data_IF_924906992342
#
_entry.id   IF_924906992342
#
_cell.length_a   1.000
_cell.length_b   1.000
_cell.length_c   1.000
_cell.angle_alpha   90.00
_cell.angle_beta   90.00
_cell.angle_gamma   90.00
#
_symmetry.space_group_name_H-M   'P 1'
#
loop_
_entity.id
_entity.type
_entity.pdbx_description
1 polymer ?
#
# COMPACT_ATOMS: atom_id res chain seq x y z
N UNK A 1 -14.90 9.63 42.30
CA UNK A 1 -15.70 9.53 41.55
C UNK A 1 -16.43 10.98 41.66
N UNK A 2 -17.43 10.90 40.45
CA UNK A 2 -17.75 12.54 40.27
C UNK A 2 -18.88 12.63 41.18
N UNK A 3 -18.79 14.57 41.42
CA UNK A 3 -19.78 15.10 42.48
C UNK A 3 -20.96 14.70 41.33
N UNK A 4 -22.44 14.83 41.90
CA UNK A 4 -23.83 15.19 41.73
C UNK A 4 -23.89 16.05 40.16
N UNK A 5 -23.16 17.05 40.89
CA UNK A 5 -23.35 18.47 39.90
C UNK A 5 -22.44 18.37 38.84
N UNK A 6 -21.56 17.66 39.13
CA UNK A 6 -20.27 16.92 37.68
C UNK A 6 -21.04 16.12 36.94
N UNK A 7 -21.94 15.11 37.99
CA UNK A 7 -23.19 14.37 37.06
C UNK A 7 -23.44 14.78 36.42
N UNK A 8 -24.62 15.87 36.72
CA UNK A 8 -25.58 16.40 35.80
C UNK A 8 -24.74 17.16 34.74
N UNK A 9 -23.89 17.81 34.81
CA UNK A 9 -22.92 18.29 33.56
C UNK A 9 -22.36 17.50 32.62
N UNK A 10 -21.65 16.32 33.23
CA UNK A 10 -21.31 15.56 31.66
C UNK A 10 -21.79 14.52 30.81
N UNK A 11 -22.92 13.96 31.85
CA UNK A 11 -23.74 13.21 31.56
C UNK A 11 -24.38 13.19 30.01
N UNK A 12 -24.33 12.19 28.78
CA UNK A 12 -24.93 12.59 28.04
C UNK A 12 -26.72 11.53 27.84
N UNK A 13 -27.54 12.42 27.22
CA UNK A 13 -28.36 11.79 27.20
C UNK A 13 -28.93 11.54 25.85
N UNK A 14 -29.85 10.87 25.45
CA UNK A 14 -30.30 10.56 24.03
C UNK A 14 -30.82 11.77 23.56
N UNK A 15 -30.03 11.47 21.88
CA UNK A 15 -30.24 12.73 20.99
C UNK A 15 -29.46 13.99 21.40
N UNK A 16 -28.07 13.83 22.82
CA UNK A 16 -27.07 14.56 22.84
C UNK A 16 -26.00 14.23 21.02
N UNK A 17 -25.38 15.56 21.02
CA UNK A 17 -24.30 15.14 19.92
C UNK A 17 -23.17 15.72 20.49
N UNK A 18 -21.79 15.15 20.20
CA UNK A 18 -20.80 15.09 20.44
C UNK A 18 -19.67 15.51 19.24
N UNK A 19 -18.81 16.44 19.46
CA UNK A 19 -17.61 16.80 18.69
C UNK A 19 -16.46 16.64 19.14
N UNK A 20 -15.81 15.95 18.15
CA UNK A 20 -14.58 15.43 18.53
C UNK A 20 -13.62 17.03 18.27
N UNK A 21 -12.96 17.25 19.88
CA UNK A 21 -12.26 18.96 19.82
C UNK A 21 -11.35 18.43 19.28
N UNK A 22 -10.13 17.52 19.94
CA UNK A 22 -9.36 17.04 19.81
C UNK A 22 -8.59 15.88 19.50
N UNK A 23 -8.31 15.88 18.27
CA UNK A 23 -7.78 14.80 17.45
C UNK A 23 -5.73 14.95 16.82
N UNK A 24 -5.64 14.04 16.59
CA UNK A 24 -4.06 14.07 15.82
C UNK A 24 -4.59 13.90 14.29
N UNK A 25 -5.85 13.54 14.03
CA UNK A 25 -6.09 13.73 12.71
C UNK A 25 -6.91 14.76 12.52
N UNK A 26 -6.19 15.55 11.49
CA UNK A 26 -7.40 16.53 10.88
C UNK A 26 -8.20 16.17 10.28
N UNK A 27 -8.91 15.16 9.85
CA UNK A 27 -10.14 14.93 9.45
C UNK A 27 -11.19 14.25 10.20
N UNK A 28 -10.75 13.50 11.68
CA UNK A 28 -11.66 13.58 12.70
C UNK A 28 -11.98 14.50 13.06
N UNK A 29 -11.28 15.49 14.00
CA UNK A 29 -11.29 16.91 14.68
C UNK A 29 -12.29 17.50 13.90
N UNK A 30 -13.68 18.00 14.95
CA UNK A 30 -14.76 18.60 14.17
C UNK A 30 -15.86 17.74 13.87
N UNK A 31 -15.90 16.46 13.54
CA UNK A 31 -16.75 15.49 13.66
C UNK A 31 -17.58 15.44 14.32
N UNK A 32 -19.11 15.05 14.19
CA UNK A 32 -19.78 15.03 15.35
C UNK A 32 -20.57 13.73 15.19
N UNK A 33 -20.75 13.13 16.83
CA UNK A 33 -21.63 11.65 16.66
C UNK A 33 -22.83 11.96 17.51
N UNK A 34 -23.71 11.57 16.93
CA UNK A 34 -24.97 11.14 17.98
C UNK A 34 -25.27 10.61 18.86
N UNK A 35 -25.35 10.33 20.02
CA UNK A 35 -25.71 9.55 21.31
C UNK A 35 -27.38 9.05 20.97
N UNK A 36 -27.35 8.13 21.15
CA UNK A 36 -29.06 7.24 20.63
C UNK A 36 -29.51 6.72 21.43
N UNK A 37 -29.22 6.56 22.90
CA UNK A 37 -29.43 6.10 24.37
C UNK A 37 -29.51 7.01 25.26
N UNK A 38 -29.51 6.56 26.29
CA UNK A 38 -29.35 7.65 27.36
C UNK A 38 -28.31 6.41 28.13
N UNK A 39 -26.93 7.04 28.51
CA UNK A 39 -25.75 6.44 28.87
C UNK A 39 -25.29 7.29 30.12
N UNK A 40 -24.97 6.48 31.56
CA UNK A 40 -24.38 6.82 32.76
C UNK A 40 -22.55 6.95 32.19
N UNK A 41 -22.43 7.75 31.31
CA UNK A 41 -20.94 8.08 30.73
C UNK A 41 -20.69 9.73 30.93
N UNK A 42 -19.24 9.97 31.35
CA UNK A 42 -19.21 11.03 31.23
C UNK A 42 -17.99 11.39 30.23
N UNK A 43 -17.59 12.08 29.50
CA UNK A 43 -16.80 12.69 28.78
C UNK A 43 -15.88 13.75 29.12
N UNK A 44 -14.57 13.03 28.50
CA UNK A 44 -13.14 14.51 28.71
C UNK A 44 -13.10 15.51 27.78
N UNK A 45 -12.62 16.32 28.31
CA UNK A 45 -12.20 17.61 27.30
C UNK A 45 -12.12 17.63 26.11
N UNK A 46 -11.51 16.59 25.94
CA UNK A 46 -11.52 16.04 24.04
C UNK A 46 -12.92 16.23 23.39
N UNK A 47 -13.51 16.39 23.79
CA UNK A 47 -15.29 15.95 23.52
C UNK A 47 -15.70 17.47 23.74
N UNK A 48 -16.84 17.82 23.16
CA UNK A 48 -17.64 19.18 23.12
C UNK A 48 -19.12 18.36 23.12
N UNK A 49 -20.33 18.70 23.89
CA UNK A 49 -21.36 18.14 23.48
C UNK A 49 -22.15 19.65 23.19
N UNK A 50 -22.75 19.25 22.34
CA UNK A 50 -24.26 20.19 21.67
C UNK A 50 -25.78 19.42 21.92
N UNK A 51 -25.98 20.40 22.68
CA UNK A 51 -27.57 20.21 23.15
C UNK A 51 -28.06 21.25 22.28
N UNK A 52 -29.25 20.70 21.58
CA UNK A 52 -30.12 20.95 20.45
C UNK A 52 -31.15 21.17 20.55
N UNK A 53 -31.69 22.50 20.07
CA UNK A 53 -32.79 22.76 20.77
C UNK A 53 -34.10 21.84 20.19
N UNK A 54 -34.81 21.41 21.21
CA UNK A 54 -36.00 20.01 20.58
C UNK A 54 -36.97 20.76 19.50
N UNK A 55 -37.53 20.18 18.74
CA UNK A 55 -38.71 20.56 17.84
C UNK A 55 -38.10 21.61 16.96
N UNK A 56 -36.71 21.69 16.66
CA UNK A 56 -36.41 22.96 15.16
C UNK A 56 -35.15 22.07 14.76
N UNK A 57 -34.49 21.47 14.85
CA UNK A 57 -33.40 20.77 14.56
C UNK A 57 -33.35 19.04 15.17
N UNK A 58 -33.06 18.25 14.29
CA UNK A 58 -32.72 16.68 14.60
C UNK A 58 -31.47 16.74 14.29
N UNK A 59 -30.93 15.00 15.21
CA UNK A 59 -29.29 15.29 15.60
C UNK A 59 -29.19 14.86 14.65
N UNK A 60 -29.48 13.69 13.60
CA UNK A 60 -29.23 13.28 12.49
C UNK A 60 -29.18 13.97 11.29
N UNK A 61 -29.71 15.39 11.01
CA UNK A 61 -29.55 15.66 9.65
C UNK A 61 -28.39 17.03 10.79
N UNK A 62 -27.83 17.84 11.51
CA UNK A 62 -26.86 18.70 11.96
C UNK A 62 -25.45 17.54 12.06
N UNK A 63 -25.71 15.97 12.27
CA UNK A 63 -24.48 15.13 11.88
C UNK A 63 -24.11 14.89 10.92
N UNK A 64 -25.22 15.08 9.74
CA UNK A 64 -24.79 15.16 8.14
C UNK A 64 -24.77 16.43 7.68
N UNK A 65 -25.01 17.31 8.30
CA UNK A 65 -24.82 18.71 7.97
C UNK A 65 -23.53 19.13 8.17
N UNK A 66 -22.65 18.39 9.45
CA UNK A 66 -21.71 18.86 10.14
C UNK A 66 -20.40 17.97 8.57
N UNK A 67 -20.61 16.91 8.18
CA UNK A 67 -19.93 16.30 7.31
C UNK A 67 -20.13 16.60 5.94
N UNK A 68 -20.61 18.15 5.27
CA UNK A 68 -20.68 18.30 4.22
C UNK A 68 -19.20 19.22 4.14
N UNK A 69 -19.15 19.05 2.77
CA UNK A 69 -17.55 20.07 2.48
C UNK A 69 -17.73 21.17 2.85
N UNK A 70 -18.79 22.06 3.09
CA UNK A 70 -18.46 23.25 3.11
C UNK A 70 -18.26 23.31 4.83
N UNK A 71 -18.88 22.58 5.71
CA UNK A 71 -18.87 22.48 7.46
C UNK A 71 -17.59 22.18 7.34
N UNK A 72 -16.89 21.19 7.05
CA UNK A 72 -15.48 20.27 6.75
C UNK A 72 -14.52 21.26 6.35
N UNK A 73 -14.68 22.58 5.25
CA UNK A 73 -13.43 22.87 4.94
C UNK A 73 -13.39 24.41 6.00
N UNK A 74 -14.76 24.71 6.63
CA UNK A 74 -14.76 25.86 7.54
C UNK A 74 -13.95 25.45 9.04
N UNK A 75 -13.94 24.02 9.18
CA UNK A 75 -13.46 23.67 10.39
C UNK A 75 -11.80 23.22 9.77
N UNK A 76 -11.58 22.93 8.65
CA UNK A 76 -10.30 22.77 8.59
C UNK A 76 -9.39 24.30 8.29
N UNK A 77 -9.94 25.54 7.92
CA UNK A 77 -9.75 26.47 8.18
C UNK A 77 -9.49 27.53 9.14
N UNK A 78 -10.01 27.49 10.70
CA UNK A 78 -10.24 27.74 11.83
C UNK A 78 -10.10 26.88 12.92
N UNK A 79 -9.57 25.19 12.55
CA UNK A 79 -8.87 24.34 13.62
C UNK A 79 -7.57 24.85 14.15
N UNK A 80 -6.68 24.82 15.36
CA UNK A 80 -5.56 25.24 15.90
C UNK A 80 -4.82 24.07 15.86
N UNK A 81 -3.62 23.98 15.19
CA UNK A 81 -2.73 22.96 15.19
C UNK A 81 -1.44 23.18 16.17
N UNK A 82 -1.12 22.60 17.48
CA UNK A 82 -0.04 22.94 18.25
C UNK A 82 0.22 20.95 18.46
N UNK A 83 1.57 21.21 18.21
CA UNK A 83 2.27 19.72 18.80
C UNK A 83 1.97 18.70 18.36
N UNK A 84 1.34 18.27 17.21
CA UNK A 84 1.16 17.38 16.47
C UNK A 84 -0.45 16.64 16.83
N UNK A 85 -1.55 17.85 17.54
CA UNK A 85 -2.72 17.67 17.55
C UNK A 85 -3.87 18.70 17.20
N UNK A 86 -4.56 18.68 16.46
CA UNK A 86 -5.58 19.38 15.97
C UNK A 86 -6.73 19.82 16.76
N UNK A 87 -7.34 21.09 17.09
CA UNK A 87 -7.97 21.61 18.35
C UNK A 87 -8.97 22.32 17.52
N UNK A 88 -10.41 22.23 17.98
CA UNK A 88 -11.33 23.27 17.52
C UNK A 88 -12.07 23.48 19.38
N UNK A 89 -12.50 25.12 18.75
CA UNK A 89 -13.01 25.18 19.72
C UNK A 89 -14.41 25.87 20.28
N UNK A 90 -15.10 25.92 21.04
CA UNK A 90 -16.85 26.17 21.19
C UNK A 90 -17.14 27.42 20.61
N UNK A 91 -16.31 28.55 20.08
CA UNK A 91 -16.50 29.71 20.00
C UNK A 91 -16.96 29.76 18.75
N UNK A 92 -15.98 29.01 17.71
CA UNK A 92 -15.64 28.55 16.59
C UNK A 92 -17.33 27.42 16.09
N UNK A 93 -17.41 26.60 16.84
CA UNK A 93 -18.62 25.40 16.19
C UNK A 93 -19.71 26.50 16.83
N UNK A 94 -19.94 27.23 17.12
CA UNK A 94 -21.26 28.36 17.46
C UNK A 94 -21.23 29.04 16.80
N UNK A 95 -20.21 29.54 15.96
CA UNK A 95 -20.43 30.56 14.17
C UNK A 95 -20.31 29.77 13.26
N UNK A 96 -20.86 28.65 13.52
CA UNK A 96 -21.03 27.94 12.04
C UNK A 96 -22.03 27.72 11.67
N UNK A 97 -22.23 28.55 10.12
CA UNK A 97 -23.69 28.73 9.94
C UNK A 97 -24.35 27.63 9.18
N UNK A 98 -25.42 27.11 10.13
CA UNK A 98 -26.10 25.91 9.50
C UNK A 98 -27.57 26.46 8.57
N UNK A 99 -27.65 25.77 7.55
CA UNK A 99 -28.86 25.56 7.33
C UNK A 99 -30.10 25.01 7.74
N UNK A 100 -31.08 25.55 8.07
CA UNK A 100 -31.74 24.87 8.90
C UNK A 100 -33.31 25.03 8.25
N UNK A 101 -34.05 23.62 7.79
CA UNK A 101 -35.39 23.60 6.64
C UNK A 101 -36.19 23.34 7.89
N UNK A 102 -37.63 23.00 7.74
CA UNK A 102 -38.54 22.22 8.44
C UNK A 102 -38.21 21.40 8.68
N UNK A 103 -39.08 20.48 10.09
CA UNK A 103 -38.75 19.10 10.29
C UNK A 103 -38.90 18.06 9.58
N UNK A 104 -39.77 18.07 8.48
CA UNK A 104 -40.30 16.92 7.63
C UNK A 104 -39.01 17.28 6.59
N UNK A 105 -38.78 17.70 6.20
CA UNK A 105 -37.45 18.26 4.88
C UNK A 105 -36.15 17.70 5.42
N UNK A 106 -35.63 18.21 6.94
CA UNK A 106 -34.47 17.47 7.14
C UNK A 106 -34.71 15.91 7.34
N UNK A 107 -35.86 14.90 8.48
CA UNK A 107 -36.54 13.93 7.96
C UNK A 107 -35.83 13.38 6.73
N UNK A 108 -36.68 14.22 5.30
CA UNK A 108 -36.91 13.64 3.98
C UNK A 108 -35.24 13.61 4.04
N UNK A 109 -34.83 14.48 4.11
CA UNK A 109 -32.97 14.96 3.69
C UNK A 109 -32.29 13.65 4.17
N UNK A 110 -32.50 13.26 5.60
CA UNK A 110 -31.88 12.07 5.93
C UNK A 110 -32.38 11.17 5.60
N UNK A 111 -33.42 10.69 5.22
CA UNK A 111 -33.78 8.79 5.18
C UNK A 111 -33.12 9.25 3.26
N UNK A 112 -33.25 10.45 2.89
CA UNK A 112 -32.52 10.22 1.50
C UNK A 112 -31.03 9.77 1.58
N UNK A 113 -30.03 10.59 2.52
CA UNK A 113 -29.03 10.05 2.65
C UNK A 113 -28.57 8.56 2.91
N UNK A 114 -29.28 8.27 4.38
CA UNK A 114 -29.28 7.01 4.87
C UNK A 114 -29.40 6.03 3.38
N UNK A 115 -30.66 5.91 3.29
CA UNK A 115 -31.01 5.18 1.84
C UNK A 115 -29.28 5.23 1.10
N UNK A 116 -28.99 6.15 0.72
CA UNK A 116 -27.87 6.18 -0.11
C UNK A 116 -27.01 5.63 0.19
N UNK A 117 -26.21 6.06 1.77
CA UNK A 117 -25.29 5.31 2.32
C UNK A 117 -25.42 3.55 2.41
N UNK A 118 -26.50 3.30 2.88
CA UNK A 118 -26.93 2.12 3.19
C UNK A 118 -26.86 1.38 1.45
N UNK A 119 -27.01 1.81 0.53
CA UNK A 119 -26.48 1.14 -1.28
C UNK A 119 -25.28 1.42 -1.27
N UNK A 120 -24.63 1.98 -0.82
CA UNK A 120 -23.23 2.00 -1.00
C UNK A 120 -22.37 0.85 -0.20
N UNK A 121 -22.91 0.68 1.22
CA UNK A 121 -22.32 -0.29 1.99
C UNK A 121 -22.58 -1.59 1.77
N UNK A 122 -23.71 -2.00 1.41
CA UNK A 122 -24.49 -3.20 0.22
C UNK A 122 -23.40 -3.62 -0.71
N UNK A 123 -23.05 -2.28 -1.71
CA UNK A 123 -22.38 -2.56 -3.10
C UNK A 123 -20.70 -3.10 -2.24
N UNK A 124 -20.21 -2.24 -1.34
CA UNK A 124 -19.28 -2.56 -0.74
C UNK A 124 -19.21 -3.96 -0.28
N UNK A 125 -20.09 -4.77 0.21
CA UNK A 125 -20.36 -5.69 1.01
C UNK A 125 -20.39 -6.72 -0.12
N UNK A 126 -21.32 -6.67 -1.32
CA UNK A 126 -21.70 -7.17 -2.98
C UNK A 126 -20.34 -7.45 -3.23
N UNK A 127 -19.40 -6.89 -3.74
CA UNK A 127 -17.77 -6.34 -3.88
C UNK A 127 -16.98 -7.24 -2.96
N UNK A 128 -17.07 -6.99 -1.94
CA UNK A 128 -16.54 -8.22 -0.84
C UNK A 128 -16.79 -9.87 -0.90
N UNK A 129 -18.06 -10.22 -1.01
CA UNK A 129 -18.27 -11.34 -1.30
C UNK A 129 -17.76 -11.96 -3.13
N UNK A 130 -17.96 -11.11 -3.81
CA UNK A 130 -17.86 -11.54 -5.21
C UNK A 130 -16.44 -11.73 -5.49
N UNK A 131 -15.32 -10.94 -4.38
CA UNK A 131 -13.90 -10.90 -4.82
C UNK A 131 -13.65 -12.77 -3.75
N UNK A 132 -14.05 -13.24 -2.60
CA UNK A 132 -14.66 -14.58 -2.10
C UNK A 132 -14.87 -15.30 -2.73
N UNK A 133 -16.03 -15.20 -3.53
CA UNK A 133 -16.41 -16.01 -4.87
C UNK A 133 -15.64 -16.51 -5.80
N UNK A 134 -14.95 -15.42 -5.51
CA UNK A 134 -13.75 -15.43 -7.33
C UNK A 134 -12.62 -16.17 -6.98
N UNK A 135 -12.17 -15.91 -5.65
CA UNK A 135 -10.84 -17.01 -5.24
C UNK A 135 -11.59 -18.10 -4.80
N UNK A 136 -12.09 -18.55 -4.53
CA UNK A 136 -12.78 -19.59 -3.79
C UNK A 136 -12.99 -20.54 -5.48
N UNK A 137 -13.71 -20.14 -6.54
CA UNK A 137 -13.80 -20.72 -7.61
C UNK A 137 -12.48 -20.69 -8.52
N UNK A 138 -11.51 -19.74 -8.39
CA UNK A 138 -10.58 -20.24 -9.09
C UNK A 138 -9.54 -21.51 -8.55
N UNK A 139 -9.58 -21.24 -6.61
CA UNK A 139 -8.76 -22.41 -5.89
C UNK A 139 -9.48 -23.66 -6.53
N UNK A 140 -10.89 -23.74 -6.84
CA UNK A 140 -11.83 -25.09 -7.07
C UNK A 140 -10.90 -25.32 -8.61
N UNK A 141 -11.02 -24.21 -9.83
CA UNK A 141 -10.51 -24.69 -10.72
C UNK A 141 -9.20 -25.30 -10.76
N UNK A 142 -8.11 -24.70 -9.90
CA UNK A 142 -6.72 -25.16 -10.06
C UNK A 142 -6.47 -26.13 -9.42
N UNK A 143 -7.66 -26.90 -8.32
CA UNK A 143 -7.79 -28.19 -7.67
C UNK A 143 -7.77 -29.27 -8.84
N UNK A 144 -9.37 -28.83 -9.58
CA UNK A 144 -9.68 -29.59 -10.96
C UNK A 144 -8.47 -30.02 -11.94
N UNK A 145 -7.85 -28.46 -12.02
CA UNK A 145 -6.95 -29.12 -13.13
C UNK A 145 -5.76 -29.76 -12.70
N UNK A 146 -5.00 -29.40 -11.54
CA UNK A 146 -4.00 -30.31 -10.81
C UNK A 146 -4.31 -31.81 -10.43
N UNK A 147 -5.51 -32.16 -10.18
CA UNK A 147 -5.77 -33.59 -10.50
C UNK A 147 -6.12 -34.20 -11.50
N UNK A 148 -6.15 -33.44 -12.73
CA UNK A 148 -6.80 -34.27 -14.35
C UNK A 148 -7.94 -33.91 -14.57
N UNK A 149 -8.69 -33.75 -13.40
CA UNK A 149 -10.06 -33.84 -13.41
C UNK A 149 -10.66 -32.45 -14.49
N UNK A 150 -10.19 -31.62 -15.05
CA UNK A 150 -10.38 -30.67 -16.11
C UNK A 150 -10.93 -30.93 -17.89
N UNK A 151 -10.07 -32.39 -18.02
CA UNK A 151 -10.12 -32.90 -19.34
C UNK A 151 -10.29 -34.32 -19.05
N UNK A 152 -10.81 -35.03 -19.81
CA UNK A 152 -11.27 -36.61 -20.29
C UNK A 152 -9.29 -37.64 -19.89
N UNK A 153 -9.72 -37.98 -19.12
CA UNK A 153 -8.23 -38.59 -18.45
C UNK A 153 -8.35 -39.86 -19.83
N UNK A 154 -6.93 -39.98 -20.17
CA UNK A 154 -6.61 -41.21 -21.10
C UNK A 154 -6.04 -42.23 -20.32
N UNK A 155 -6.47 -43.30 -20.57
CA UNK A 155 -5.87 -44.65 -19.64
C UNK A 155 -4.58 -45.05 -20.00
N UNK A 156 -3.98 -44.72 -20.75
CA UNK A 156 -2.41 -45.20 -21.40
C UNK A 156 -1.48 -44.05 -20.71
N UNK A 157 -2.09 -42.85 -20.04
CA UNK A 157 -0.92 -42.27 -19.53
C UNK A 157 -0.79 -42.38 -18.28
N UNK A 158 0.88 -42.56 -18.44
CA UNK A 158 1.43 -42.59 -17.55
C UNK A 158 1.23 -42.08 -15.90
N UNK A 159 0.77 -42.88 -14.52
CA UNK A 159 0.98 -42.33 -13.59
C UNK A 159 1.77 -41.41 -12.98
N UNK A 160 1.82 -40.02 -12.47
CA UNK A 160 2.23 -38.93 -11.93
C UNK A 160 3.15 -39.40 -10.84
N UNK A 161 2.62 -40.69 -9.84
CA UNK A 161 3.48 -41.68 -8.97
C UNK A 161 4.86 -42.23 -9.92
N UNK A 162 4.91 -42.65 -11.32
CA UNK A 162 5.85 -43.36 -11.74
C UNK A 162 7.16 -42.05 -12.16
N UNK A 163 6.30 -40.54 -12.38
CA UNK A 163 7.28 -39.95 -12.71
C UNK A 163 8.16 -39.54 -11.34
N UNK A 164 7.43 -39.37 -10.52
CA UNK A 164 8.01 -38.84 -9.24
C UNK A 164 8.89 -39.25 -9.06
N UNK A 165 8.83 -40.91 -8.70
CA UNK A 165 9.93 -41.76 -8.20
C UNK A 165 10.83 -41.53 -9.18
N UNK A 166 11.01 -41.30 -10.67
CA UNK A 166 12.38 -41.62 -11.41
C UNK A 166 12.87 -40.17 -11.31
N UNK A 167 12.14 -39.13 -10.72
CA UNK A 167 12.80 -37.53 -10.13
C UNK A 167 13.31 -37.99 -9.19
N UNK A 168 12.61 -38.54 -8.30
CA UNK A 168 13.41 -38.85 -6.92
C UNK A 168 14.96 -39.77 -6.72
N UNK A 169 14.71 -41.06 -7.51
CA UNK A 169 15.98 -41.51 -8.67
C UNK A 169 16.76 -40.66 -8.48
N UNK A 170 16.99 -39.54 -9.92
CA UNK A 170 17.59 -38.79 -10.31
C UNK A 170 18.38 -37.95 -9.25
N UNK A 171 17.70 -37.40 -8.49
CA UNK A 171 18.12 -36.27 -7.53
C UNK A 171 19.50 -37.45 -6.68
N UNK A 172 18.51 -38.42 -6.18
CA UNK A 172 19.08 -38.95 -5.06
C UNK A 172 20.66 -39.60 -5.67
N UNK A 173 20.69 -39.60 -6.79
CA UNK A 173 21.80 -40.36 -7.68
C UNK A 173 23.06 -38.87 -8.04
N UNK A 174 22.67 -37.79 -8.20
CA UNK A 174 23.10 -36.90 -7.92
C UNK A 174 23.50 -36.23 -6.49
N UNK A 175 23.39 -36.26 -5.37
CA UNK A 175 23.65 -35.44 -4.44
C UNK A 175 24.90 -36.86 -3.57
N UNK A 176 25.38 -37.98 -4.68
CA UNK A 176 26.32 -38.81 -4.35
C UNK A 176 27.38 -38.31 -4.68
N UNK A 177 27.64 -37.05 -5.40
CA UNK A 177 29.22 -36.65 -6.21
C UNK A 177 29.57 -35.48 -5.47
N UNK A 178 28.71 -35.02 -4.25
CA UNK A 178 28.98 -33.76 -3.26
C UNK A 178 29.34 -34.12 -1.72
N UNK A 179 30.38 -35.00 -1.99
CA UNK A 179 30.63 -35.16 -0.44
C UNK A 179 32.08 -34.62 0.07
N UNK A 180 32.07 -33.57 0.34
CA UNK A 180 32.65 -33.01 1.25
C UNK A 180 32.31 -31.32 1.99
N UNK A 181 31.27 -31.63 2.50
CA UNK A 181 31.34 -30.73 3.97
C UNK A 181 30.40 -31.16 4.62
N UNK A 182 31.18 -31.85 5.79
CA UNK A 182 30.39 -32.01 6.89
C UNK A 182 29.78 -30.50 7.49
N UNK A 183 28.07 -30.26 7.45
CA UNK A 183 27.65 -29.37 8.13
C UNK A 183 26.67 -29.58 8.89
N UNK A 184 26.83 -29.19 10.57
CA UNK A 184 25.94 -29.93 11.77
C UNK A 184 24.33 -29.43 11.26
N UNK A 185 23.59 -30.50 11.20
CA UNK A 185 21.87 -30.40 11.17
C UNK A 185 21.23 -29.61 12.44
N UNK A 186 21.00 -28.27 12.17
CA UNK A 186 20.20 -27.71 13.16
C UNK A 186 18.51 -28.24 12.37
N UNK A 187 17.90 -29.13 12.97
CA UNK A 187 16.37 -28.92 12.81
C UNK A 187 15.92 -28.20 13.27
N UNK A 188 14.95 -27.11 11.93
CA UNK A 188 14.22 -26.41 11.76
C UNK A 188 12.54 -27.42 11.14
N UNK A 189 11.62 -27.35 11.98
CA UNK A 189 10.42 -27.68 11.35
C UNK A 189 9.97 -27.10 10.15
N UNK A 190 9.93 -27.75 8.66
CA UNK A 190 9.01 -26.81 7.83
C UNK A 190 7.66 -26.52 8.08
N UNK A 191 7.47 -25.26 8.60
CA UNK A 191 5.60 -24.53 7.95
C UNK A 191 5.18 -24.99 6.66
N UNK A 192 4.08 -25.88 6.78
CA UNK A 192 3.60 -25.95 5.58
C UNK A 192 3.08 -24.45 5.05
N UNK A 193 3.58 -24.88 3.34
CA UNK A 193 3.71 -23.58 2.68
C UNK A 193 2.11 -24.02 2.06
N UNK A 194 0.72 -23.31 2.09
CA UNK A 194 -0.04 -23.05 1.25
C UNK A 194 0.06 -21.98 0.15
N UNK A 195 0.27 -22.99 -1.32
CA UNK A 195 -0.04 -21.99 -2.41
C UNK A 195 -1.08 -21.90 -2.84
N UNK A 196 -1.51 -20.65 -2.45
CA UNK A 196 -2.55 -19.91 -3.36
C UNK A 196 -1.79 -18.57 -4.34
N UNK A 197 -1.52 -19.84 -5.57
CA UNK A 197 -0.90 -18.61 -6.53
C UNK A 197 -1.99 -17.05 -6.90
N UNK A 198 -2.13 -16.31 -6.49
CA UNK A 198 -2.49 -15.22 -6.82
C UNK A 198 -1.89 -14.24 -8.07
N UNK A 199 -2.17 -13.96 -8.98
CA UNK A 199 -1.19 -13.16 -9.75
C UNK A 199 -0.65 -12.15 -9.29
N UNK A 200 0.75 -12.29 -8.56
CA UNK A 200 0.96 -11.22 -8.34
C UNK A 200 2.36 -10.65 -9.00
N UNK A 201 2.37 -9.38 -9.92
CA UNK A 201 1.76 -8.39 -9.34
C UNK A 201 0.28 -8.31 -9.39
N UNK A 202 -0.72 -7.58 -8.73
CA UNK A 202 -2.35 -7.50 -9.14
C UNK A 202 -2.34 -5.84 -10.23
N UNK A 203 -3.39 -5.94 -10.85
CA UNK A 203 -3.45 -4.53 -11.17
C UNK A 203 -4.81 -4.27 -10.58
N UNK A 204 -4.43 -2.87 -10.12
CA UNK A 204 -5.77 -2.11 -9.69
C UNK A 204 -6.90 -1.45 -10.83
N UNK A 205 -7.71 -1.73 -10.05
CA UNK A 205 -9.01 -1.29 -11.30
C UNK A 205 -8.83 0.24 -11.02
N UNK A 206 -9.13 0.75 -12.34
CA UNK A 206 -9.49 2.50 -12.43
C UNK A 206 -8.45 3.68 -12.99
N UNK A 207 -7.46 2.37 -12.97
CA UNK A 207 -6.08 3.25 -13.32
C UNK A 207 -5.35 2.35 -14.63
N UNK A 208 -4.87 3.25 -15.30
CA UNK A 208 -3.75 2.34 -16.56
C UNK A 208 -2.84 2.29 -15.42
N UNK A 209 -2.05 0.94 -15.87
CA UNK A 209 -0.61 0.58 -15.31
C UNK A 209 0.46 1.70 -15.60
N UNK A 210 0.37 2.52 -16.76
CA UNK A 210 1.29 3.61 -17.02
C UNK A 210 0.93 5.20 -16.18
N UNK A 211 0.04 5.21 -16.18
CA UNK A 211 -0.69 6.30 -15.18
C UNK A 211 -0.49 6.25 -13.91
N UNK A 212 -0.69 4.47 -13.05
CA UNK A 212 -0.15 4.46 -11.74
C UNK A 212 0.78 4.72 -11.59
N UNK A 213 2.08 4.04 -12.65
CA UNK A 213 3.29 3.91 -12.48
C UNK A 213 3.57 5.43 -12.45
N UNK A 214 3.42 6.51 -13.14
CA UNK A 214 3.75 7.89 -13.02
C UNK A 214 3.27 8.28 -11.69
N UNK A 215 1.83 8.03 -11.18
CA UNK A 215 1.55 8.33 -10.09
C UNK A 215 2.95 7.37 -8.90
N UNK A 216 3.17 6.83 -8.83
CA UNK A 216 3.59 6.23 -7.96
C UNK A 216 5.51 7.17 -7.69
N UNK A 217 6.13 7.70 -9.02
CA UNK A 217 6.72 8.13 -8.85
C UNK A 217 6.65 9.45 -8.69
N UNK A 218 5.97 10.33 -8.89
CA UNK A 218 5.21 11.43 -8.52
C UNK A 218 4.92 11.58 -7.00
N UNK A 219 4.17 10.32 -6.43
CA UNK A 219 3.91 10.35 -5.02
C UNK A 219 5.73 10.31 -4.03
N UNK A 220 6.32 9.08 -4.67
CA UNK A 220 7.91 9.17 -4.55
C UNK A 220 8.55 10.28 -4.22
N UNK A 221 8.68 11.13 -5.80
CA UNK A 221 9.23 12.90 -5.73
C UNK A 221 8.36 13.71 -4.33
N UNK A 222 7.04 13.78 -4.14
CA UNK A 222 7.02 14.48 -3.27
C UNK A 222 6.65 13.94 -2.24
N UNK A 223 7.44 12.83 -1.49
CA UNK A 223 8.18 12.48 0.06
C UNK A 223 9.44 13.00 0.03
N UNK A 224 10.64 12.73 -0.99
CA UNK A 224 11.51 13.51 -1.09
C UNK A 224 11.18 14.95 -1.01
N UNK A 225 10.93 16.16 -1.91
CA UNK A 225 10.30 17.60 -2.02
C UNK A 225 10.36 17.76 -0.04
N UNK A 226 9.67 16.79 0.11
CA UNK A 226 8.72 17.16 1.67
C UNK A 226 9.94 16.99 2.95
N UNK A 227 11.11 16.55 2.26
CA UNK A 227 12.27 16.23 2.91
C UNK A 227 13.26 16.97 2.27
N UNK A 228 14.38 17.99 2.73
CA UNK A 228 14.40 18.34 1.44
C UNK A 228 16.49 17.71 1.82
N UNK A 229 16.53 17.55 3.01
CA UNK A 229 17.91 16.55 3.07
C UNK A 229 17.83 15.55 2.30
N UNK A 230 16.52 14.75 1.75
CA UNK A 230 16.99 13.53 0.99
C UNK A 230 16.70 14.25 -0.35
N UNK A 231 16.03 14.98 -0.65
CA UNK A 231 15.63 15.09 -2.50
C UNK A 231 17.04 15.04 -3.17
N UNK A 232 18.53 15.09 -2.82
CA UNK A 232 19.09 15.17 -3.82
C UNK A 232 19.88 13.59 -3.84
N UNK A 233 18.75 12.35 -3.70
CA UNK A 233 19.39 10.56 -3.34
C UNK A 233 17.76 10.81 -4.48
N UNK A 234 16.80 11.34 -5.07
CA UNK A 234 16.05 11.22 -6.29
C UNK A 234 16.32 11.64 -7.20
N UNK A 235 16.37 10.12 -8.44
CA UNK A 235 16.42 10.51 -9.43
C UNK A 235 16.29 9.29 -10.31
N UNK A 236 16.14 8.97 -11.28
CA UNK A 236 15.94 7.58 -12.64
C UNK A 236 16.25 6.55 -11.68
N UNK A 237 17.40 6.18 -11.35
CA UNK A 237 18.01 5.38 -10.57
C UNK A 237 17.24 4.65 -9.22
N UNK A 238 16.93 5.84 -8.52
CA UNK A 238 16.07 5.70 -7.28
C UNK A 238 14.29 5.44 -7.07
N UNK A 239 14.17 6.12 -8.56
CA UNK A 239 12.53 6.01 -8.96
C UNK A 239 12.30 4.40 -9.71
N UNK A 240 13.48 3.92 -10.39
CA UNK A 240 13.34 2.81 -10.53
C UNK A 240 13.07 1.62 -9.57
N UNK A 241 14.18 2.22 -8.40
CA UNK A 241 14.15 0.95 -7.53
C UNK A 241 13.09 0.67 -6.51
N UNK A 242 12.27 2.09 -6.50
CA UNK A 242 10.85 2.42 -5.70
C UNK A 242 9.86 1.70 -5.99
N UNK A 243 9.78 1.96 -7.84
CA UNK A 243 8.41 1.36 -8.46
C UNK A 243 9.26 -0.61 -8.50
N UNK A 244 10.40 -0.51 -8.29
CA UNK A 244 10.56 -2.19 -8.44
C UNK A 244 10.13 -2.59 -7.05
N UNK A 245 10.23 -2.07 -5.90
CA UNK A 245 10.01 -2.81 -4.52
C UNK A 245 8.32 -2.58 -4.34
N UNK A 246 7.75 -1.88 -5.03
CA UNK A 246 6.39 -1.18 -4.94
C UNK A 246 6.07 -2.42 -5.69
N UNK A 247 6.21 -3.01 -7.02
CA UNK A 247 5.56 -4.24 -7.74
C UNK A 247 5.83 -5.15 -7.31
N UNK A 248 7.09 -5.62 -6.57
CA UNK A 248 7.47 -6.93 -6.18
C UNK A 248 7.49 -7.28 -4.55
N UNK A 249 7.33 -6.00 -3.88
CA UNK A 249 7.38 -6.18 -2.25
C UNK A 249 5.06 -6.35 -2.29
N UNK A 250 4.94 -5.33 -2.36
CA UNK A 250 3.05 -5.24 -2.35
C UNK A 250 2.84 -5.82 -3.32
N UNK A 251 3.00 -6.01 -4.59
CA UNK A 251 2.28 -6.34 -5.29
C UNK A 251 1.42 -5.70 -6.38
N UNK A 252 1.74 -4.70 -6.12
CA UNK A 252 1.50 -3.43 -7.55
C UNK A 252 1.64 -3.98 -8.86
N UNK A 253 0.70 -3.88 -9.80
CA UNK A 253 1.24 -4.20 -11.66
C UNK A 253 1.07 -2.94 -11.73
N UNK A 254 2.58 -2.95 -12.30
CA UNK A 254 3.30 -1.32 -12.97
C UNK A 254 3.05 -1.37 -14.37
N UNK A 255 3.09 -2.82 -14.85
CA UNK A 255 2.77 -3.18 -16.46
C UNK A 255 4.62 -3.05 -16.65
N UNK A 256 5.28 -3.47 -15.69
CA UNK A 256 7.07 -3.67 -16.31
C UNK A 256 7.43 -4.28 -16.27
N UNK A 257 8.47 -4.90 -17.06
CA UNK A 257 9.33 -6.09 -17.48
C UNK A 257 10.81 -5.65 -16.85
N UNK A 258 10.75 -5.98 -16.09
CA UNK A 258 12.48 -5.84 -15.12
C UNK A 258 13.38 -6.60 -15.62
N UNK A 259 14.78 -5.92 -16.02
CA UNK A 259 15.86 -6.78 -16.59
C UNK A 259 17.14 -7.03 -15.90
N UNK A 260 17.91 -7.66 -15.69
CA UNK A 260 19.10 -7.23 -15.30
C UNK A 260 20.26 -6.41 -15.68
N UNK A 261 19.90 -5.45 -15.03
CA UNK A 261 21.13 -4.08 -15.84
C UNK A 261 21.99 -3.55 -14.65
N UNK A 262 22.80 -3.02 -14.81
CA UNK A 262 23.97 -1.97 -14.45
C UNK A 262 23.77 -1.81 -12.93
N UNK A 263 22.39 -0.71 -13.14
CA UNK A 263 21.80 -0.25 -12.13
C UNK A 263 20.56 -1.00 -11.52
N UNK A 264 21.15 -2.34 -11.30
CA UNK A 264 20.05 -3.29 -10.91
C UNK A 264 18.43 -3.72 -11.45
N UNK A 265 17.16 -4.13 -10.95
CA UNK A 265 16.63 -4.62 -12.06
C UNK A 265 15.68 -3.31 -12.69
N UNK A 266 15.71 -3.14 -13.73
CA UNK A 266 15.47 -2.19 -14.61
C UNK A 266 14.64 -2.16 -15.39
N UNK A 267 13.55 -1.21 -15.84
CA UNK A 267 12.98 -1.04 -17.77
C UNK A 267 12.63 0.28 -18.06
N UNK A 268 14.11 0.67 -18.39
CA UNK A 268 14.53 2.20 -19.13
C UNK A 268 13.39 2.03 -20.50
N UNK A 269 13.32 1.41 -21.25
CA UNK A 269 12.27 1.80 -21.92
C UNK A 269 10.33 1.89 -21.64
N UNK A 270 10.17 1.21 -20.83
CA UNK A 270 9.01 1.04 -19.96
C UNK A 270 8.97 2.92 -19.05
N UNK A 271 10.13 3.01 -18.63
CA UNK A 271 10.23 4.32 -17.92
C UNK A 271 9.74 5.41 -18.56
N UNK A 272 10.83 5.67 -20.04
CA UNK A 272 10.28 6.65 -20.76
C UNK A 272 8.75 6.63 -21.21
N UNK A 273 8.14 5.60 -21.55
CA UNK A 273 6.81 5.43 -22.08
C UNK A 273 5.88 6.56 -20.93
N UNK A 274 6.61 6.37 -19.90
CA UNK A 274 6.14 7.15 -18.37
C UNK A 274 6.42 8.41 -18.60
N UNK A 275 7.62 8.84 -18.26
CA UNK A 275 8.27 10.19 -18.81
C UNK A 275 7.15 10.66 -19.86
N UNK A 276 6.98 10.71 -21.05
CA UNK A 276 6.06 10.93 -22.08
C UNK A 276 5.28 11.40 -22.28
N UNK A 277 4.30 9.94 -21.24
CA UNK A 277 2.89 10.36 -20.70
C UNK A 277 2.92 11.68 -20.19
N UNK A 278 3.30 11.59 -18.95
CA UNK A 278 3.81 12.44 -17.47
C UNK A 278 3.85 13.92 -18.18
N UNK A 279 4.76 14.06 -19.53
CA UNK A 279 4.71 15.28 -19.83
C UNK A 279 3.50 15.57 -20.55
N UNK A 280 2.86 14.62 -21.44
CA UNK A 280 1.78 15.26 -22.07
C UNK A 280 0.49 15.27 -21.14
N UNK A 281 0.30 15.06 -20.39
CA UNK A 281 -0.32 14.98 -19.44
C UNK A 281 -0.12 16.08 -18.21
N UNK A 282 0.84 16.89 -18.28
CA UNK A 282 1.54 18.02 -17.63
C UNK A 282 1.34 17.83 -16.16
N UNK A 283 1.55 16.18 -16.22
CA UNK A 283 2.10 15.88 -14.46
C UNK A 283 3.21 16.46 -14.02
N UNK A 284 4.58 15.50 -14.72
CA UNK A 284 6.01 16.66 -13.95
C UNK A 284 6.58 16.10 -15.64
N UNK A 285 8.12 16.69 -15.33
CA UNK A 285 8.75 16.63 -16.57
C UNK A 285 10.20 15.66 -15.24
N UNK A 286 11.55 14.76 -16.17
CA UNK A 286 12.39 14.50 -16.17
C UNK A 286 13.27 14.98 -16.83
N UNK A 287 14.44 16.16 -16.42
CA UNK A 287 15.10 16.51 -17.65
C UNK A 287 16.86 16.09 -16.86
N UNK A 288 17.23 15.66 -17.62
CA UNK A 288 19.29 15.45 -17.27
C UNK A 288 19.61 17.37 -17.08
N UNK A 289 20.74 17.10 -16.08
CA UNK A 289 21.12 18.72 -15.98
C UNK A 289 22.22 18.63 -17.34
N UNK A 290 22.65 19.69 -17.86
CA UNK A 290 23.17 20.18 -18.77
C UNK A 290 24.96 19.82 -18.89
N UNK A 291 25.11 19.43 -17.25
CA UNK A 291 26.39 18.62 -17.10
C UNK A 291 26.43 17.33 -17.48
N UNK A 292 25.65 16.29 -17.97
CA UNK A 292 25.77 15.31 -17.77
C UNK A 292 24.71 14.74 -16.43
N UNK A 293 24.80 15.65 -15.35
CA UNK A 293 24.26 14.85 -14.35
C UNK A 293 23.20 14.06 -13.45
N UNK A 294 22.82 14.16 -12.81
CA UNK A 294 21.34 13.56 -12.43
C UNK A 294 20.48 14.34 -13.11
N UNK A 295 19.41 13.58 -12.78
CA UNK A 295 18.04 13.74 -13.34
C UNK A 295 17.44 14.15 -12.38
N UNK A 296 16.74 15.97 -13.18
CA UNK A 296 16.00 16.40 -11.90
C UNK A 296 14.21 16.42 -12.41
N UNK A 297 13.26 16.20 -11.64
CA UNK A 297 12.03 16.40 -11.83
C UNK A 297 11.84 17.61 -11.50
N UNK A 298 10.40 18.02 -12.22
CA UNK A 298 9.99 19.39 -11.94
C UNK A 298 8.13 18.96 -12.07
N UNK A 299 7.69 19.41 -10.84
CA UNK A 299 6.30 19.52 -11.51
C UNK A 299 5.05 20.02 -12.17
N UNK A 300 4.42 19.67 -12.93
CA UNK A 300 3.56 20.56 -13.68
C UNK A 300 2.29 20.57 -13.18
N UNK A 301 1.42 21.22 -14.16
CA UNK A 301 0.38 21.94 -13.30
C UNK A 301 -0.91 20.94 -13.17
N UNK A 302 -0.34 19.48 -13.37
CA UNK A 302 -1.80 18.59 -12.99
C UNK A 302 -1.02 17.93 -11.98
N UNK A 303 0.13 17.91 -11.75
CA UNK A 303 0.72 16.98 -10.73
C UNK A 303 -0.06 16.49 -9.59
N UNK A 304 -0.88 17.68 -8.70
CA UNK A 304 -1.82 17.47 -7.52
C UNK A 304 -2.72 16.37 -7.71
N UNK A 305 -3.11 16.62 -9.24
CA UNK A 305 -4.25 15.63 -9.96
C UNK A 305 -4.29 14.42 -9.85
N UNK A 306 -2.79 14.11 -10.24
CA UNK A 306 -2.39 12.88 -10.47
C UNK A 306 -1.89 12.03 -9.64
N UNK A 307 -1.77 13.10 -8.34
CA UNK A 307 -1.48 12.24 -6.99
C UNK A 307 -2.62 11.64 -5.84
N UNK A 308 -3.93 12.86 -6.45
CA UNK A 308 -5.14 12.70 -5.72
C UNK A 308 -5.67 11.01 -6.36
N UNK A 309 -5.27 10.89 -8.04
CA UNK A 309 -5.87 10.12 -8.73
C UNK A 309 -5.41 9.06 -8.39
N UNK A 310 -3.82 8.79 -7.83
CA UNK A 310 -2.99 7.32 -7.67
C UNK A 310 -3.56 7.25 -6.09
N UNK A 311 -3.87 8.31 -5.17
CA UNK A 311 -3.99 7.43 -3.68
C UNK A 311 -5.47 6.96 -3.73
N UNK A 312 -6.44 7.63 -5.08
CA UNK A 312 -8.00 7.12 -5.08
C UNK A 312 -8.30 5.08 -5.79
N UNK A 313 -6.61 5.08 -6.50
CA UNK A 313 -7.00 3.58 -7.12
C UNK A 313 -5.73 3.08 -6.55
N UNK A 314 -5.21 3.28 -5.41
CA UNK A 314 -4.26 2.83 -4.51
C UNK A 314 -5.28 1.92 -3.65
N UNK A 315 -6.15 2.77 -2.99
CA UNK A 315 -7.33 2.27 -2.06
C UNK A 315 -6.67 1.58 -1.16
N UNK A 316 -6.96 0.68 -0.03
CA UNK A 316 -6.02 0.46 0.67
C UNK A 316 -4.13 -0.29 1.02
N UNK A 317 -4.01 -0.13 -0.44
CA UNK A 317 -2.28 0.32 -0.54
C UNK A 317 -2.18 1.22 -0.34
N UNK A 318 -2.52 2.23 -0.18
CA UNK A 318 -1.90 3.79 -0.20
C UNK A 318 -0.95 3.96 1.04
N UNK A 319 -1.70 3.59 2.09
CA UNK A 319 -0.53 3.16 3.32
C UNK A 319 0.60 2.36 3.21
N UNK A 320 0.42 1.32 2.70
CA UNK A 320 1.72 0.01 2.54
C UNK A 320 2.70 1.17 1.71
N UNK A 321 2.03 1.77 0.71
CA UNK A 321 3.06 2.47 -0.79
C UNK A 321 3.98 3.24 0.10
N UNK A 322 3.11 4.21 1.25
CA UNK A 322 4.08 5.50 1.83
C UNK A 322 4.61 4.98 2.67
N UNK A 323 4.29 3.65 3.60
CA UNK A 323 5.46 3.16 4.16
C UNK A 323 6.72 2.81 3.72
N UNK A 324 6.54 2.05 2.20
CA UNK A 324 7.49 1.66 1.51
C UNK A 324 8.38 2.70 1.07
N UNK A 325 7.88 3.81 0.70
CA UNK A 325 8.66 4.96 0.06
C UNK A 325 8.95 6.00 1.32
N UNK A 326 8.01 5.87 2.69
CA UNK A 326 9.37 6.23 4.08
C UNK A 326 10.67 5.56 4.14
N UNK A 327 10.46 4.63 4.01
CA UNK A 327 11.58 2.88 4.39
C UNK A 327 12.74 3.29 3.80
N UNK A 328 12.14 4.07 2.38
CA UNK A 328 13.37 3.76 1.34
C UNK A 328 13.95 5.39 1.17
N UNK A 329 12.95 6.50 1.88
CA UNK A 329 13.74 7.60 1.42
C UNK A 329 15.16 7.86 1.89
N UNK A 330 15.93 7.51 3.34
CA UNK A 330 17.05 7.54 3.45
C UNK A 330 17.70 7.49 2.91
N UNK A 331 17.96 6.30 2.27
CA UNK A 331 18.85 5.06 1.25
C UNK A 331 19.51 6.06 0.05
N UNK A 332 20.42 6.64 0.17
CA UNK A 332 21.12 7.17 -1.18
C UNK A 332 20.55 5.99 -3.13
N UNK A 333 21.45 6.41 -3.84
CA UNK A 333 21.03 5.92 -5.13
C UNK A 333 21.63 4.85 -5.02
N UNK A 334 23.12 4.74 -4.32
CA UNK A 334 23.73 3.31 -4.14
C UNK A 334 23.21 2.07 -3.84
N UNK A 335 22.75 2.96 -2.19
CA UNK A 335 22.13 1.80 -0.86
C UNK A 335 20.91 0.91 -2.09
N UNK A 336 20.13 1.60 -2.46
CA UNK A 336 19.13 1.77 -2.99
C UNK A 336 18.88 0.87 -4.31
N UNK A 337 20.11 1.07 -5.10
CA UNK A 337 20.42 -0.17 -6.43
C UNK A 337 20.66 -1.41 -5.02
N UNK A 338 21.25 -1.41 -4.13
CA UNK A 338 22.06 -2.88 -3.31
C UNK A 338 20.38 -3.39 -3.00
N UNK A 339 19.95 -2.59 -2.22
CA UNK A 339 18.62 -3.20 -1.46
C UNK A 339 17.82 -4.19 -3.34
N UNK A 340 17.50 -2.91 -3.67
CA UNK A 340 16.71 -3.42 -4.75
C UNK A 340 17.16 -4.94 -5.81
N UNK A 341 18.77 -4.77 -5.95
CA UNK A 341 18.91 -5.58 -6.31
C UNK A 341 19.24 -7.53 -5.46
N UNK A 342 19.25 -7.10 -4.53
CA UNK A 342 19.41 -8.44 -3.51
C UNK A 342 17.82 -8.81 -2.89
N UNK A 343 17.17 -7.90 -3.50
CA UNK A 343 15.03 -8.43 -3.73
C UNK A 343 15.06 -9.12 -4.42
N UNK A 344 15.36 -8.62 -6.00
CA UNK A 344 15.13 -9.50 -7.05
C UNK A 344 15.95 -10.89 -7.08
N UNK A 345 17.13 -10.46 -6.71
CA UNK A 345 18.07 -12.19 -6.66
C UNK A 345 17.29 -13.17 -5.57
N UNK A 346 16.54 -12.60 -4.44
CA UNK A 346 16.53 -13.17 -3.61
C UNK A 346 14.99 -13.85 -3.98
N UNK A 347 14.38 -12.83 -4.77
CA UNK A 347 12.74 -13.17 -5.23
C UNK A 347 13.09 -14.34 -6.58
N UNK A 348 14.29 -14.02 -7.14
CA UNK A 348 14.39 -15.12 -8.19
C UNK A 348 14.82 -16.84 -7.88
N UNK A 349 15.61 -16.83 -6.61
CA UNK A 349 16.47 -18.01 -6.09
C UNK A 349 14.98 -18.46 -5.77
N UNK A 350 14.03 -17.82 -4.90
CA UNK A 350 12.88 -18.42 -4.15
C UNK A 350 11.58 -19.20 -5.09
N UNK A 351 11.40 -17.97 -6.56
CA UNK A 351 10.83 -18.92 -7.74
C UNK A 351 11.42 -20.24 -8.12
N UNK A 352 12.86 -20.03 -7.61
CA UNK A 352 13.15 -21.60 -8.27
C UNK A 352 12.85 -22.90 -7.24
N UNK A 353 12.30 -22.28 -6.16
CA UNK A 353 11.57 -23.14 -5.23
C UNK A 353 12.50 -23.86 -3.98
N UNK A 354 13.65 -22.88 -3.95
CA UNK A 354 14.57 -22.97 -3.07
C UNK A 354 14.51 -21.87 -1.79
N UNK A 355 14.82 -22.40 -0.77
CA UNK A 355 15.22 -21.94 0.33
C UNK A 355 16.73 -21.33 0.44
N UNK A 356 16.85 -20.20 -0.27
CA UNK A 356 18.45 -19.29 -0.42
C UNK A 356 19.20 -19.18 0.82
N UNK A 357 20.32 -19.59 0.60
CA UNK A 357 21.22 -18.88 1.89
C UNK A 357 21.48 -17.52 1.23
N UNK A 358 21.92 -17.05 2.77
CA UNK A 358 22.86 -15.62 2.27
C UNK A 358 23.93 -15.37 1.28
N UNK A 359 24.60 -16.47 1.47
CA UNK A 359 25.66 -16.61 0.15
C UNK A 359 25.20 -16.59 -1.15
N UNK A 360 24.02 -17.43 -1.18
CA UNK A 360 23.46 -17.52 -2.50
C UNK A 360 22.75 -16.49 -2.98
N UNK A 361 21.86 -15.77 -2.10
CA UNK A 361 20.96 -14.29 -2.32
C UNK A 361 22.17 -13.51 -2.65
N UNK A 362 23.39 -12.99 -2.51
CA UNK A 362 24.98 -12.11 -2.24
C UNK A 362 25.43 -12.90 -3.72
N UNK A 363 25.56 -13.51 -3.97
CA UNK A 363 26.28 -13.96 -4.94
C UNK A 363 25.18 -14.14 -6.24
N UNK A 364 23.72 -14.67 -6.21
CA UNK A 364 23.16 -14.15 -7.29
C UNK A 364 22.77 -12.55 -7.56
N UNK A 365 22.87 -11.81 -6.35
CA UNK A 365 22.48 -10.21 -6.51
C UNK A 365 24.01 -9.79 -7.45
N UNK A 366 25.41 -10.20 -7.11
CA UNK A 366 26.76 -9.61 -7.52
C UNK A 366 26.95 -9.93 -8.55
N UNK A 367 27.36 -11.57 -8.55
CA UNK A 367 27.87 -12.24 -9.45
C UNK A 367 27.60 -12.60 -10.59
N UNK A 368 26.29 -12.45 -10.32
CA UNK A 368 25.19 -13.31 -11.41
C UNK A 368 24.09 -12.32 -12.14
N UNK A 369 24.61 -10.70 -11.62
CA UNK A 369 23.87 -9.86 -12.07
C UNK A 369 24.51 -8.97 -13.30
N UNK A 370 25.19 -7.94 -13.27
CA UNK A 370 26.13 -7.24 -14.30
C UNK A 370 27.43 -7.09 -13.77
N UNK A 371 28.18 -7.12 -15.07
CA UNK A 371 29.64 -6.92 -14.11
C UNK A 371 29.57 -5.55 -13.70
N UNK A 372 29.46 -4.78 -13.59
CA UNK A 372 29.78 -3.29 -12.46
C UNK A 372 29.18 -4.22 -11.08
N UNK A 373 28.37 -4.84 -10.59
CA UNK A 373 28.10 -4.89 -9.36
C UNK A 373 29.51 -5.68 -8.65
N UNK A 374 30.83 -6.18 -9.30
CA UNK A 374 31.48 -6.62 -8.58
C UNK A 374 32.53 -5.78 -8.41
N UNK A 375 32.39 -4.24 -8.66
CA UNK A 375 33.12 -3.39 -8.51
C UNK A 375 32.85 -2.95 -6.83
N UNK A 376 31.24 -3.62 -6.35
CA UNK A 376 30.92 -3.39 -5.02
C UNK A 376 31.29 -4.50 -4.27
N UNK A 377 31.90 -4.34 -2.64
CA UNK A 377 31.94 -5.29 -1.80
C UNK A 377 31.48 -5.90 -1.27
N UNK A 378 31.09 -7.38 -1.62
CA UNK A 378 30.46 -8.17 -1.10
C UNK A 378 29.58 -7.63 0.97
N UNK A 379 30.43 -7.27 1.18
CA UNK A 379 29.86 -6.69 2.68
C UNK A 379 28.77 -5.98 2.60
N UNK A 380 28.76 -5.23 1.72
CA UNK A 380 27.78 -3.69 1.46
C UNK A 380 26.37 -4.76 0.80
N UNK A 381 26.86 -5.32 0.21
CA UNK A 381 25.14 -6.38 -0.07
C UNK A 381 24.95 -7.32 1.61
N UNK A 382 25.67 -7.90 1.88
CA UNK A 382 25.14 -8.47 3.27
C UNK A 382 24.74 -7.33 4.42
N UNK A 383 25.51 -6.54 4.28
CA UNK A 383 24.63 -5.51 5.23
C UNK A 383 23.65 -4.59 4.90
N UNK A 384 22.93 -4.93 3.28
CA UNK A 384 22.13 -4.60 2.98
C UNK A 384 20.93 -5.63 2.96
N UNK A 385 21.19 -7.23 3.25
CA UNK A 385 20.42 -7.56 3.21
C UNK A 385 19.91 -8.04 4.67
N UNK A 386 20.64 -7.82 5.91
CA UNK A 386 20.68 -7.61 7.35
C UNK A 386 19.39 -6.71 7.55
N UNK A 387 20.11 -5.23 6.40
CA UNK A 387 19.10 -4.28 7.18
C UNK A 387 17.52 -4.75 6.10
N UNK A 388 17.53 -5.26 4.96
CA UNK A 388 15.87 -5.88 4.29
C UNK A 388 15.75 -6.28 5.49
N UNK A 389 15.98 -7.51 5.84
CA UNK A 389 15.71 -8.48 7.39
C UNK A 389 14.83 -7.57 8.21
N UNK A 390 15.68 -6.56 8.95
CA UNK A 390 15.18 -6.05 9.77
C UNK A 390 13.99 -5.20 9.61
N UNK A 391 13.82 -4.29 8.45
CA UNK A 391 12.93 -3.80 8.03
C UNK A 391 11.90 -4.35 7.14
N UNK A 392 11.53 -5.85 7.45
CA UNK A 392 10.48 -6.71 6.88
C UNK A 392 10.96 -7.00 5.54
N UNK A 393 11.68 -6.28 4.45
CA UNK A 393 11.74 -5.94 3.18
C UNK A 393 12.51 -7.98 2.86
N UNK A 394 11.54 -8.83 2.65
CA UNK A 394 11.72 -10.11 2.56
C UNK A 394 10.54 -10.44 1.98
N UNK A 395 11.14 -10.98 0.37
CA UNK A 395 10.10 -11.55 -1.49
C UNK A 395 9.69 -12.54 -0.43
N UNK A 396 8.73 -13.17 -0.83
CA UNK A 396 7.86 -14.35 -0.70
C UNK A 396 7.90 -15.14 -2.12
N UNK A 397 8.52 -14.74 -3.20
CA UNK A 397 8.82 -15.61 -4.30
C UNK A 397 7.51 -15.63 -5.18
N UNK A 398 6.77 -14.79 -5.29
CA UNK A 398 5.78 -14.62 -6.39
C UNK A 398 5.78 -13.22 -6.92
N UNK A 399 6.90 -12.38 -6.57
CA UNK A 399 7.61 -11.22 -7.86
C UNK A 399 7.74 -11.51 -9.06
N UNK A 400 7.37 -10.76 -10.00
CA UNK A 400 8.20 -11.01 -11.26
C UNK A 400 9.91 -11.74 -11.58
N UNK A 401 9.81 -12.76 -11.91
CA UNK A 401 11.53 -13.12 -12.32
C UNK A 401 11.92 -12.24 -13.17
N UNK A 402 12.97 -11.48 -12.59
CA UNK A 402 14.05 -10.51 -13.14
C UNK A 402 15.19 -11.36 -14.38
N UNK A 403 15.09 -11.65 -15.55
CA UNK A 403 16.04 -12.49 -16.20
C UNK A 403 17.26 -11.06 -16.81
N UNK A 404 17.77 -11.89 -17.98
CA UNK A 404 18.68 -10.93 -18.57
C UNK A 404 17.79 -10.44 -19.08
N UNK A 405 18.43 -9.34 -19.99
CA UNK A 405 17.64 -9.18 -21.75
C UNK A 405 17.40 -10.12 -22.61
N UNK A 406 16.45 -10.00 -23.37
CA UNK A 406 16.32 -11.51 -24.09
C UNK A 406 17.08 -10.92 -25.83
#
# INVERSE_FOLDING_TARGET
MLTDNEINNYRLLKNDLICIRVNGSADLVGRIVSINEDMEIAYCDHFIRFKLFNNIVSPSYVQHFFNTHGVRRYVELNKVSSAGQNTVNQEMLSTAKVAICCLEEQKAIVGLLEEKLSEVDQLEQTIATSLQQAEALRQSILKKAFSGQLVAQDTNDEPASVLLERIKAERDAQSVTAKSRKLQKVQLKPAPVKTNVIPFPVKLANISTTDLHAGILARAYQHHEYTPKYLAYFGHVKAEKIAHLVEAHLGIDLGREPIKAAAGPNDYPHLKKIESRAQKANWFNVRQKKDGGAYVFTKGRSFDALLFKTKLALGDHAAAVDELMSLLLPLNTRQAEIVATLYAAWNNLLLHGGSPSDEEIVYEARESWHASKLGIEREKFFRGLEWMRQKGLVPAGNGRHVGKKK
#
